data_IF_807825364835
#
_entry.id   IF_807825364835
#
_cell.length_a   1.000
_cell.length_b   1.000
_cell.length_c   1.000
_cell.angle_alpha   90.00
_cell.angle_beta   90.00
_cell.angle_gamma   90.00
#
_symmetry.space_group_name_H-M   'P 1'
#
loop_
_entity.id
_entity.type
_entity.pdbx_description
1 polymer ?
#
# COMPACT_ATOMS: atom_id res chain seq x y z
N UNK A 1 42.42 36.39 2.62
CA UNK A 1 42.92 35.99 0.63
C UNK A 1 42.71 34.54 0.95
N UNK A 2 41.54 34.13 -0.11
CA UNK A 2 41.54 32.78 -0.37
C UNK A 2 41.45 31.96 0.28
N UNK A 3 39.60 31.05 0.15
CA UNK A 3 39.83 29.58 0.10
C UNK A 3 39.83 28.52 -0.97
N UNK A 4 40.34 27.41 -0.35
CA UNK A 4 40.56 26.50 -1.36
C UNK A 4 40.21 25.27 -1.04
N UNK A 5 39.21 24.87 -2.14
CA UNK A 5 38.34 23.47 -2.25
C UNK A 5 38.95 22.47 -2.74
N UNK A 6 38.65 21.02 -1.83
CA UNK A 6 38.98 20.18 -2.47
C UNK A 6 37.84 19.43 -3.30
N UNK A 7 37.82 20.20 -4.12
CA UNK A 7 36.87 19.08 -5.09
C UNK A 7 37.87 17.59 -5.59
N UNK A 8 37.62 16.61 -5.01
CA UNK A 8 38.32 15.11 -4.97
C UNK A 8 37.18 14.43 -5.90
N UNK A 9 37.63 14.32 -7.34
CA UNK A 9 37.83 13.83 -8.28
C UNK A 9 36.45 12.64 -8.04
N UNK A 10 35.57 11.98 -7.98
CA UNK A 10 35.31 10.43 -8.41
C UNK A 10 35.54 10.18 -9.32
N UNK A 11 36.87 9.29 -9.50
CA UNK A 11 37.27 8.61 -10.88
C UNK A 11 36.46 7.98 -11.40
N UNK A 12 35.75 8.10 -12.59
CA UNK A 12 35.02 7.44 -13.50
C UNK A 12 36.03 5.75 -13.99
N UNK A 13 35.63 4.59 -13.18
CA UNK A 13 36.62 3.74 -13.49
C UNK A 13 35.52 3.20 -14.82
N UNK A 14 36.57 3.65 -15.98
CA UNK A 14 36.01 2.40 -17.12
C UNK A 14 36.21 0.84 -17.32
N UNK A 15 35.30 0.06 -16.49
CA UNK A 15 35.85 -1.04 -15.82
C UNK A 15 35.16 -1.78 -17.49
N UNK A 16 35.85 -2.33 -18.43
CA UNK A 16 35.68 -3.87 -18.54
C UNK A 16 34.48 -3.72 -19.37
N UNK A 17 34.54 -3.99 -20.68
CA UNK A 17 33.60 -4.81 -21.76
C UNK A 17 33.79 -6.33 -21.60
N UNK A 18 32.74 -6.43 -20.34
CA UNK A 18 32.38 -7.93 -19.59
C UNK A 18 31.36 -8.41 -20.37
N UNK A 19 31.11 -9.29 -21.37
CA UNK A 19 30.21 -9.90 -22.47
C UNK A 19 29.72 -10.61 -21.02
N UNK A 20 28.95 -10.32 -20.43
CA UNK A 20 28.04 -11.22 -19.39
C UNK A 20 26.82 -11.87 -20.34
N UNK A 21 27.18 -12.98 -20.59
CA UNK A 21 25.77 -14.39 -21.19
C UNK A 21 24.43 -13.68 -20.84
N UNK A 22 24.08 -12.58 -22.07
CA UNK A 22 22.49 -12.81 -21.89
C UNK A 22 21.78 -13.99 -21.47
N UNK A 23 21.67 -14.41 -20.78
CA UNK A 23 20.63 -15.24 -20.01
C UNK A 23 19.25 -14.75 -20.50
N UNK A 24 18.97 -15.73 -21.37
CA UNK A 24 17.70 -15.74 -21.91
C UNK A 24 16.40 -15.26 -20.56
N UNK A 25 16.49 -13.80 -20.37
CA UNK A 25 14.98 -13.58 -19.50
C UNK A 25 13.88 -14.76 -20.77
N UNK A 26 13.91 -15.57 -19.52
CA UNK A 26 12.34 -16.46 -19.73
C UNK A 26 11.29 -14.96 -19.87
N UNK A 27 10.98 -15.00 -21.13
CA UNK A 27 9.74 -14.29 -21.45
C UNK A 27 8.75 -14.60 -20.64
N UNK A 28 8.31 -14.32 -19.61
CA UNK A 28 6.86 -14.47 -18.67
C UNK A 28 5.84 -14.65 -19.64
N UNK A 29 5.90 -15.55 -20.24
CA UNK A 29 4.34 -16.17 -20.93
C UNK A 29 3.57 -14.97 -20.43
N UNK A 30 2.59 -14.42 -21.38
CA UNK A 30 1.66 -13.05 -20.74
C UNK A 30 1.36 -13.12 -19.62
N UNK A 31 1.70 -12.01 -19.09
CA UNK A 31 0.74 -11.92 -17.36
C UNK A 31 -0.87 -12.10 -18.09
N UNK A 32 -1.66 -13.37 -17.84
CA UNK A 32 -2.67 -13.34 -17.85
C UNK A 32 -3.18 -12.08 -16.88
N UNK A 33 -3.66 -11.18 -17.18
CA UNK A 33 -4.16 -10.40 -16.28
C UNK A 33 -4.73 -11.20 -15.12
N UNK A 34 -4.67 -10.99 -14.00
CA UNK A 34 -4.93 -11.52 -13.05
C UNK A 34 -5.89 -10.53 -12.56
N UNK A 35 -7.09 -10.45 -13.51
CA UNK A 35 -8.40 -10.20 -13.00
C UNK A 35 -8.71 -10.95 -11.54
N UNK A 36 -9.37 -10.05 -10.60
CA UNK A 36 -9.52 -10.71 -9.37
C UNK A 36 -10.62 -11.68 -9.66
N UNK A 37 -10.66 -13.31 -9.39
CA UNK A 37 -11.19 -14.11 -9.34
C UNK A 37 -12.36 -14.05 -8.98
N UNK A 38 -13.83 -12.75 -9.59
CA UNK A 38 -14.77 -13.40 -8.95
C UNK A 38 -15.03 -14.41 -7.51
N UNK A 39 -15.14 -13.83 -6.56
CA UNK A 39 -15.60 -15.34 -5.95
C UNK A 39 -16.72 -15.74 -6.04
N UNK A 40 -17.27 -17.09 -6.52
CA UNK A 40 -18.28 -17.59 -6.88
C UNK A 40 -19.44 -16.94 -5.90
N UNK A 41 -20.61 -16.62 -6.38
CA UNK A 41 -21.75 -16.40 -4.75
C UNK A 41 -21.63 -17.49 -4.50
N UNK A 42 -21.49 -18.63 -4.54
CA UNK A 42 -21.49 -20.41 -4.17
C UNK A 42 -20.30 -20.32 -3.11
N UNK A 43 -19.09 -19.72 -3.67
CA UNK A 43 -18.19 -19.84 -2.21
C UNK A 43 -18.19 -18.65 -0.96
N UNK A 44 -19.48 -17.65 -1.43
CA UNK A 44 -19.84 -16.61 -0.52
C UNK A 44 -20.69 -17.29 0.25
N UNK A 45 -21.39 -18.10 -0.19
CA UNK A 45 -22.46 -18.96 0.43
C UNK A 45 -22.15 -20.38 1.67
N UNK A 46 -21.40 -20.75 1.32
CA UNK A 46 -20.44 -21.90 1.98
C UNK A 46 -19.77 -21.43 3.42
N UNK A 47 -18.86 -19.99 3.24
CA UNK A 47 -18.51 -18.98 4.39
C UNK A 47 -19.12 -19.07 5.18
N UNK A 48 -20.76 -18.16 4.61
CA UNK A 48 -21.41 -17.79 5.66
C UNK A 48 -22.22 -18.48 6.27
N UNK A 49 -22.56 -19.72 5.65
CA UNK A 49 -23.18 -21.02 6.17
C UNK A 49 -22.38 -21.46 7.48
N UNK A 50 -20.97 -21.71 7.13
CA UNK A 50 -19.64 -22.33 8.31
C UNK A 50 -19.94 -21.45 9.22
N UNK A 51 -19.99 -19.97 9.00
CA UNK A 51 -19.55 -19.00 10.17
C UNK A 51 -20.76 -19.03 11.04
N UNK A 52 -21.87 -19.15 10.45
CA UNK A 52 -22.89 -18.70 11.38
C UNK A 52 -23.41 -20.46 12.31
N UNK A 53 -22.72 -21.62 11.65
CA UNK A 53 -23.00 -23.06 12.41
C UNK A 53 -21.27 -22.97 13.36
N UNK A 54 -21.06 -22.14 13.97
CA UNK A 54 -20.14 -21.94 14.76
C UNK A 54 -20.54 -21.33 16.05
N UNK A 55 -21.82 -20.84 15.77
CA UNK A 55 -22.90 -20.81 17.05
C UNK A 55 -23.40 -21.62 17.86
N UNK A 56 -23.80 -22.51 16.92
CA UNK A 56 -24.73 -23.87 17.24
C UNK A 56 -23.83 -25.41 17.13
N UNK A 57 -22.30 -25.22 17.20
CA UNK A 57 -21.83 -26.40 17.48
C UNK A 57 -21.75 -26.49 18.87
N UNK A 58 -21.23 -28.14 19.02
CA UNK A 58 -20.83 -28.74 20.19
C UNK A 58 -19.99 -29.36 20.13
N UNK A 59 -18.77 -29.84 21.02
CA UNK A 59 -18.82 -28.70 22.04
C UNK A 59 -18.67 -27.21 21.36
N UNK A 60 -18.22 -26.14 22.22
CA UNK A 60 -18.54 -24.80 21.56
C UNK A 60 -17.02 -24.54 21.42
N UNK A 61 -16.52 -23.61 20.15
CA UNK A 61 -15.56 -24.07 19.50
C UNK A 61 -14.96 -22.67 21.49
N UNK A 62 -13.35 -22.54 21.33
CA UNK A 62 -13.16 -21.96 22.42
C UNK A 62 -13.00 -20.35 22.02
N UNK A 63 -13.76 -19.84 22.90
CA UNK A 63 -13.31 -18.07 22.38
C UNK A 63 -14.61 -17.59 22.98
N UNK A 64 -15.67 -18.69 22.57
CA UNK A 64 -17.26 -18.31 23.02
C UNK A 64 -17.68 -17.89 23.84
N UNK A 65 -18.19 -17.36 24.89
CA UNK A 65 -18.94 -16.92 25.76
C UNK A 65 -19.93 -18.34 25.96
N UNK A 66 -19.90 -18.69 27.24
CA UNK A 66 -21.60 -19.59 27.60
C UNK A 66 -22.50 -19.41 27.65
N UNK A 67 -22.89 -17.86 28.02
CA UNK A 67 -23.74 -17.27 27.35
C UNK A 67 -23.87 -15.91 26.54
N UNK A 68 -24.49 -16.10 25.43
CA UNK A 68 -24.77 -14.91 24.74
C UNK A 68 -26.06 -13.96 24.60
N UNK A 69 -26.11 -13.15 25.68
CA UNK A 69 -26.82 -12.39 25.76
C UNK A 69 -26.90 -11.09 25.64
N UNK A 70 -27.36 -10.26 24.03
CA UNK A 70 -28.50 -10.53 23.17
C UNK A 70 -27.77 -11.85 22.38
N UNK A 71 -28.50 -12.37 21.84
CA UNK A 71 -28.21 -13.20 20.66
C UNK A 71 -27.76 -12.40 19.55
N UNK A 72 -27.25 -13.53 18.77
CA UNK A 72 -26.64 -13.11 17.53
C UNK A 72 -27.24 -12.79 16.55
N UNK A 73 -27.12 -11.38 16.28
CA UNK A 73 -28.13 -10.20 15.04
C UNK A 73 -26.89 -10.43 13.82
N UNK A 74 -27.93 -10.49 12.81
CA UNK A 74 -27.27 -10.19 11.53
C UNK A 74 -27.80 -8.77 11.06
N UNK A 75 -26.44 -8.18 10.94
CA UNK A 75 -26.37 -6.70 11.00
C UNK A 75 -26.08 -6.27 9.22
N UNK A 76 -26.80 -6.16 8.65
CA UNK A 76 -26.44 -5.60 6.47
C UNK A 76 -25.53 -4.73 6.78
N UNK A 77 -24.71 -4.15 6.64
CA UNK A 77 -23.86 -3.34 6.70
C UNK A 77 -23.56 -3.11 4.94
N UNK A 78 -24.08 -1.65 4.53
CA UNK A 78 -23.95 -1.11 3.03
C UNK A 78 -22.38 -0.32 3.30
N UNK A 79 -21.62 -0.28 2.39
CA UNK A 79 -20.60 0.30 2.46
C UNK A 79 -20.29 1.44 1.27
N UNK A 80 -20.72 2.18 1.07
CA UNK A 80 -20.20 3.33 -0.45
C UNK A 80 -19.26 3.32 -0.46
N UNK A 81 -18.59 3.03 -1.26
CA UNK A 81 -16.97 3.51 -1.68
C UNK A 81 -17.05 4.49 -2.67
N UNK A 82 -16.29 6.01 -1.79
CA UNK A 82 -15.91 7.03 -2.67
C UNK A 82 -14.31 6.72 -3.26
N UNK A 83 -14.58 6.09 -4.49
CA UNK A 83 -13.34 5.38 -5.07
C UNK A 83 -12.78 6.67 -6.23
N UNK A 84 -11.77 7.00 -5.98
CA UNK A 84 -10.95 8.12 -6.35
C UNK A 84 -10.36 7.82 -7.50
N UNK A 85 -10.31 8.57 -8.50
CA UNK A 85 -9.71 7.86 -10.05
C UNK A 85 -8.01 8.04 -9.93
N UNK A 86 -7.32 7.52 -11.00
CA UNK A 86 -5.92 7.18 -10.23
C UNK A 86 -5.21 8.41 -10.73
N UNK A 87 -5.62 9.07 -11.68
CA UNK A 87 -5.27 10.84 -12.11
C UNK A 87 -5.27 11.68 -10.89
N UNK A 88 -6.24 11.44 -9.92
CA UNK A 88 -6.57 11.92 -8.89
C UNK A 88 -5.49 11.69 -7.63
N UNK A 89 -5.71 10.66 -7.24
CA UNK A 89 -4.87 10.14 -6.41
C UNK A 89 -3.31 10.11 -7.38
N UNK A 90 -2.71 10.46 -8.07
CA UNK A 90 -0.91 10.68 -8.61
C UNK A 90 -1.46 12.39 -8.13
N UNK A 91 -2.22 13.20 -8.77
CA UNK A 91 -1.76 14.52 -7.90
C UNK A 91 -2.02 14.31 -6.63
N UNK A 92 -3.00 14.15 -6.25
CA UNK A 92 -2.89 14.41 -4.31
C UNK A 92 -1.59 13.73 -3.65
N UNK A 93 -0.82 12.57 -4.49
CA UNK A 93 0.15 12.29 -3.24
C UNK A 93 1.09 12.64 -3.62
N UNK A 94 1.70 13.47 -4.55
CA UNK A 94 2.30 14.62 -5.13
C UNK A 94 2.16 15.89 -3.83
N UNK A 95 1.01 16.21 -3.79
CA UNK A 95 1.07 17.36 -2.96
C UNK A 95 0.81 17.14 -1.51
N UNK A 96 0.68 15.43 -1.35
CA UNK A 96 0.63 14.87 0.24
C UNK A 96 1.97 14.46 0.63
N UNK A 97 3.23 13.76 -0.27
CA UNK A 97 4.38 13.63 -0.23
C UNK A 97 5.41 14.46 -0.69
N UNK A 98 6.12 14.94 0.22
CA UNK A 98 7.66 15.59 -0.14
C UNK A 98 8.41 14.60 0.33
N UNK A 99 9.71 14.85 -0.60
CA UNK A 99 10.70 14.17 -0.17
C UNK A 99 11.51 14.36 1.06
N UNK A 100 11.79 13.28 2.00
CA UNK A 100 12.41 13.66 2.74
C UNK A 100 11.43 14.08 4.27
N UNK A 101 10.34 14.30 4.37
CA UNK A 101 9.38 14.44 4.94
C UNK A 101 8.52 13.28 5.24
N UNK A 102 8.82 12.39 6.26
CA UNK A 102 8.57 11.25 7.18
C UNK A 102 8.13 11.34 8.08
N UNK A 103 6.84 10.79 8.64
CA UNK A 103 6.30 10.68 9.99
C UNK A 103 5.17 11.46 9.81
N UNK A 104 4.72 11.29 11.27
CA UNK A 104 3.80 12.85 11.53
C UNK A 104 4.30 13.61 11.13
N UNK A 105 3.09 14.75 10.71
CA UNK A 105 3.07 16.43 9.93
C UNK A 105 2.41 16.94 10.85
N UNK A 106 3.12 18.29 11.16
CA UNK A 106 2.69 18.87 12.22
C UNK A 106 0.96 19.73 11.52
N UNK A 107 0.38 20.19 12.54
CA UNK A 107 -0.76 20.72 11.54
C UNK A 107 -0.71 21.77 11.21
N UNK A 108 0.03 22.52 11.32
CA UNK A 108 0.28 23.52 9.76
C UNK A 108 0.47 23.13 8.48
N UNK A 109 0.83 22.33 8.79
CA UNK A 109 1.15 20.87 7.01
C UNK A 109 -0.13 20.38 7.02
N UNK A 110 -0.85 20.10 7.51
CA UNK A 110 -2.24 19.16 7.27
C UNK A 110 -2.72 20.16 6.75
N UNK A 111 -3.10 21.53 7.16
CA UNK A 111 -3.76 22.67 6.50
C UNK A 111 -2.94 23.01 5.11
N UNK A 112 -2.09 22.93 4.89
CA UNK A 112 -1.62 23.78 3.64
C UNK A 112 -1.94 22.47 2.68
N UNK A 113 -1.63 21.17 2.76
CA UNK A 113 -2.27 19.98 2.20
C UNK A 113 -3.97 20.20 2.20
N UNK A 114 -4.55 20.78 3.09
CA UNK A 114 -5.62 20.99 2.68
C UNK A 114 -6.14 21.77 1.63
N UNK A 115 -5.20 22.61 2.07
CA UNK A 115 -5.43 24.15 1.11
C UNK A 115 -5.41 24.06 -0.34
N UNK A 116 -4.31 22.85 -0.50
CA UNK A 116 -3.57 22.09 -2.27
C UNK A 116 -5.12 21.61 -2.24
N UNK A 117 -5.41 21.03 -1.56
CA UNK A 117 -6.02 19.72 -2.43
C UNK A 117 -7.68 20.43 -2.48
N UNK A 118 -8.25 21.28 -2.40
CA UNK A 118 -9.36 21.88 -2.87
C UNK A 118 -9.78 22.03 -4.28
N UNK A 119 -8.93 21.46 -4.69
CA UNK A 119 -8.96 22.04 -6.21
C UNK A 119 -9.42 20.47 -6.81
N UNK A 120 -9.49 19.43 -5.66
CA UNK A 120 -9.13 18.07 -6.54
C UNK A 120 -10.41 17.49 -5.82
N UNK A 121 -11.56 15.98 -6.38
CA UNK A 121 -12.03 15.43 -5.99
C UNK A 121 -11.21 14.47 -5.05
N UNK A 122 -10.87 15.09 -4.18
CA UNK A 122 -10.62 13.70 -2.85
C UNK A 122 -10.37 14.49 -1.47
N UNK A 123 -10.69 13.39 -0.60
CA UNK A 123 -10.94 14.17 0.91
C UNK A 123 -9.90 14.48 1.60
N UNK A 124 -9.63 14.99 2.58
CA UNK A 124 -7.93 15.42 3.15
C UNK A 124 -7.57 14.01 3.72
N UNK A 125 -8.42 13.48 4.38
CA UNK A 125 -7.92 11.79 5.27
C UNK A 125 -7.74 11.00 3.81
N UNK A 126 -8.37 11.06 3.17
CA UNK A 126 -7.80 10.11 1.65
C UNK A 126 -6.63 10.28 1.44
N UNK A 127 -6.23 11.72 1.10
CA UNK A 127 -4.78 11.91 1.08
C UNK A 127 -3.66 11.87 1.76
N UNK A 128 -3.48 11.99 3.09
CA UNK A 128 -3.29 11.55 4.18
C UNK A 128 -2.90 10.11 4.18
N UNK A 129 -3.69 9.48 4.08
CA UNK A 129 -3.97 7.52 3.99
C UNK A 129 -2.93 7.07 2.65
N UNK A 130 -3.02 7.59 1.56
CA UNK A 130 -2.58 7.54 0.44
C UNK A 130 -1.23 8.11 0.72
N UNK A 131 -0.90 9.88 1.36
CA UNK A 131 0.73 9.28 2.01
C UNK A 131 1.01 8.11 2.75
N UNK A 132 0.16 8.12 3.83
CA UNK A 132 1.24 6.54 4.70
C UNK A 132 1.06 5.31 3.72
N UNK A 133 0.26 5.01 3.04
CA UNK A 133 0.55 3.85 2.30
C UNK A 133 1.60 4.26 0.94
N UNK A 134 1.46 5.07 0.51
CA UNK A 134 2.59 5.51 -0.22
C UNK A 134 4.35 5.79 0.57
N UNK A 135 4.41 6.01 1.82
CA UNK A 135 5.63 6.58 2.28
C UNK A 135 5.87 5.05 2.62
N UNK A 136 5.03 3.80 3.29
CA UNK A 136 4.97 2.39 3.77
C UNK A 136 5.59 1.70 2.22
N UNK A 137 4.79 1.54 1.00
CA UNK A 137 5.67 0.99 -0.10
C UNK A 137 7.05 1.46 -0.49
N UNK A 138 7.40 2.83 -0.27
CA UNK A 138 8.74 3.66 -0.35
C UNK A 138 9.71 2.82 0.89
N UNK A 139 9.21 2.58 1.93
CA UNK A 139 9.89 1.81 2.73
C UNK A 139 10.40 0.52 2.65
N UNK A 140 9.31 0.03 2.34
CA UNK A 140 9.54 -1.93 1.72
C UNK A 140 10.51 -1.94 0.67
N UNK A 141 10.11 -1.33 -0.21
CA UNK A 141 10.54 -0.84 -1.47
C UNK A 141 12.83 -1.00 -1.95
N UNK A 142 12.43 0.34 -0.98
CA UNK A 142 14.12 0.32 -0.39
C UNK A 142 15.08 -0.25 -0.06
N UNK A 143 13.93 -1.02 1.25
CA UNK A 143 14.89 -2.09 2.06
C UNK A 143 14.98 -3.61 1.27
N UNK A 144 13.99 -3.82 0.34
CA UNK A 144 14.29 -4.76 -0.47
C UNK A 144 15.29 -4.78 -1.50
N UNK A 145 15.64 -3.38 -2.44
CA UNK A 145 16.50 -2.71 -3.08
C UNK A 145 17.86 -2.90 -2.73
N UNK A 146 18.15 -2.32 -0.93
CA UNK A 146 19.48 -2.07 -0.78
C UNK A 146 19.66 -3.94 -0.71
N UNK A 147 18.79 -4.60 0.57
CA UNK A 147 19.51 -5.71 0.63
C UNK A 147 20.06 -7.01 -0.93
N UNK A 148 19.29 -6.44 -1.88
CA UNK A 148 19.69 -7.27 -2.99
C UNK A 148 21.12 -6.48 -3.81
N UNK A 149 21.64 -5.18 -3.29
CA UNK A 149 23.04 -4.95 -3.69
C UNK A 149 24.06 -4.82 -2.72
N UNK A 150 23.49 -5.46 -1.42
CA UNK A 150 24.94 -5.59 -0.37
C UNK A 150 24.96 -7.61 -0.62
N UNK A 151 24.41 -8.30 -1.23
CA UNK A 151 24.56 -9.66 -1.97
C UNK A 151 25.19 -9.68 -3.59
#
# INVERSE_FOLDING_TARGET
MGPLLLAGVLSEEKSGNRRRGRRRRRRRSGGGQNTPKKKSPVAESEAIERALARFSAKPRPMGLPKEIDPPPQRVEVSWKTNAVTKDVQRKAGNIACIPGEFGFLPEERVQEIAAKLGNLPITLEQALSLRSALNQEKSVYSHSRLMRRAN
#
